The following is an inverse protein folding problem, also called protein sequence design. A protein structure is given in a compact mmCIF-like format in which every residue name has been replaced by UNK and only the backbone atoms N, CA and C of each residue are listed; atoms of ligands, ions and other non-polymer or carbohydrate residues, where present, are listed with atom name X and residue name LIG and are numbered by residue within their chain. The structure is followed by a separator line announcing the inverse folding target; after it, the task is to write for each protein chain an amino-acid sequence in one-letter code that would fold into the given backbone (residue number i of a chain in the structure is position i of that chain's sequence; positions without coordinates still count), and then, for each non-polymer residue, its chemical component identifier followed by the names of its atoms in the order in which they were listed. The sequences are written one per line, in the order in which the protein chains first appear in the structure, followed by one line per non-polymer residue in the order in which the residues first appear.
data_IF_363849357208
#
_entry.id   IF_363849357208
#
_cell.length_a   1.000
_cell.length_b   1.000
_cell.length_c   1.000
_cell.angle_alpha   90.00
_cell.angle_beta   90.00
_cell.angle_gamma   90.00
#
_symmetry.space_group_name_H-M   'P 1'
#
loop_
_entity.id
_entity.type
_entity.pdbx_description
1 polymer ?
#
# COMPACT_ATOMS: atom_id res chain seq x y z
N UNK A 1 -10.60 -21.27 6.08
CA UNK A 1 -10.67 -20.52 5.52
C UNK A 1 -11.94 -20.31 4.59
N UNK A 2 -12.78 -20.35 4.45
CA UNK A 2 -13.84 -19.93 3.53
C UNK A 2 -13.52 -19.28 2.46
N UNK A 3 -14.12 -19.97 1.13
CA UNK A 3 -14.12 -20.10 0.12
C UNK A 3 -13.98 -18.86 -0.99
N UNK A 4 -14.59 -17.85 -0.31
CA UNK A 4 -14.69 -16.00 0.05
C UNK A 4 -13.66 -15.71 0.21
N UNK A 5 -12.96 -15.81 0.89
CA UNK A 5 -11.48 -15.05 1.12
C UNK A 5 -10.54 -15.49 0.35
N UNK A 6 -10.23 -16.43 -0.12
CA UNK A 6 -9.37 -16.54 -1.01
C UNK A 6 -9.27 -16.19 -2.09
N UNK A 7 -10.55 -15.69 -3.13
CA UNK A 7 -10.74 -15.06 -4.18
C UNK A 7 -10.24 -13.84 -4.07
N UNK A 8 -10.63 -13.40 -2.87
CA UNK A 8 -10.77 -11.93 -2.56
C UNK A 8 -9.22 -11.75 -2.70
N UNK A 9 -8.52 -12.68 -1.92
CA UNK A 9 -7.03 -12.05 -1.80
C UNK A 9 -6.81 -12.58 -3.16
N UNK A 10 -6.68 -13.54 -4.07
CA UNK A 10 -5.99 -13.65 -5.20
C UNK A 10 -6.00 -12.54 -5.88
N UNK A 11 -7.32 -11.92 -6.30
CA UNK A 11 -8.17 -10.59 -6.99
C UNK A 11 -7.34 -9.13 -6.24
N UNK A 12 -7.00 -9.22 -4.99
CA UNK A 12 -5.98 -7.90 -4.07
C UNK A 12 -4.86 -8.31 -4.62
N UNK A 13 -4.14 -9.76 -4.44
CA UNK A 13 -3.07 -9.65 -5.28
C UNK A 13 -2.85 -9.20 -6.55
N UNK A 14 -3.54 -9.78 -7.22
CA UNK A 14 -3.58 -9.40 -9.04
C UNK A 14 -2.98 -8.04 -9.07
N UNK A 15 -4.50 -7.36 -8.40
CA UNK A 15 -4.40 -6.19 -8.60
C UNK A 15 -2.94 -5.31 -8.27
N UNK A 16 -3.03 -5.61 -6.96
CA UNK A 16 -1.13 -4.82 -6.50
C UNK A 16 0.12 -5.10 -7.11
N UNK A 17 -0.66 -6.29 -8.16
CA UNK A 17 0.90 -6.75 -9.24
C UNK A 17 0.93 -5.71 -9.85
N UNK A 18 -0.81 -5.21 -10.39
CA UNK A 18 -1.05 -4.63 -11.51
C UNK A 18 -0.26 -2.65 -11.16
N UNK A 19 -0.93 -2.63 -10.11
CA UNK A 19 -0.48 -0.88 -9.49
C UNK A 19 1.18 -0.86 -9.85
N UNK A 20 1.84 -1.96 -9.06
CA UNK A 20 3.47 -2.01 -8.93
C UNK A 20 3.81 -1.31 -10.89
N UNK A 21 3.65 -2.60 -11.56
CA UNK A 21 3.93 -2.81 -12.87
C UNK A 21 3.51 -1.50 -13.24
N UNK A 22 1.99 -0.91 -13.31
CA UNK A 22 2.14 0.38 -13.67
C UNK A 22 2.70 1.65 -12.90
N UNK A 23 3.36 1.34 -11.62
CA UNK A 23 4.04 2.74 -11.24
C UNK A 23 5.32 2.58 -11.87
N UNK A 24 5.90 1.29 -12.30
CA UNK A 24 7.01 1.52 -13.19
C UNK A 24 7.02 1.76 -14.44
N UNK A 25 5.91 1.51 -15.44
CA UNK A 25 5.43 2.15 -16.51
C UNK A 25 5.38 3.38 -16.72
N UNK A 26 4.80 3.90 -15.83
CA UNK A 26 4.73 5.53 -15.53
C UNK A 26 5.72 5.88 -15.50
N UNK A 27 6.70 5.45 -14.81
CA UNK A 27 7.87 6.30 -14.36
C UNK A 27 9.05 6.08 -15.78
N UNK A 28 9.11 5.23 -16.76
CA UNK A 28 9.03 4.78 -18.02
C UNK A 28 8.78 5.93 -18.96
N UNK A 29 7.55 5.91 -18.96
CA UNK A 29 7.05 6.42 -20.16
C UNK A 29 7.52 8.07 -20.32
N UNK A 30 6.98 8.48 -18.64
CA UNK A 30 7.40 9.91 -18.57
C UNK A 30 8.35 10.35 -18.66
N UNK A 31 9.80 9.10 -18.56
CA UNK A 31 11.36 9.29 -19.33
C UNK A 31 10.94 9.31 -20.80
N UNK A 32 10.55 8.73 -21.47
CA UNK A 32 10.76 8.27 -22.74
C UNK A 32 9.85 9.09 -23.89
N UNK A 33 8.74 9.51 -23.11
CA UNK A 33 8.22 10.27 -23.71
C UNK A 33 7.63 11.81 -23.15
N UNK A 34 8.10 12.77 -24.13
CA UNK A 34 8.09 14.32 -23.85
C UNK A 34 6.47 14.81 -23.94
N UNK A 35 5.81 14.17 -24.03
CA UNK A 35 4.29 14.63 -23.96
C UNK A 35 4.00 14.36 -22.78
N UNK A 36 3.85 12.92 -22.49
CA UNK A 36 3.52 12.40 -21.30
C UNK A 36 4.49 13.43 -19.91
N UNK A 37 5.56 13.41 -20.06
CA UNK A 37 6.63 14.49 -19.01
C UNK A 37 5.65 15.60 -19.06
N UNK A 38 4.99 16.70 -20.05
CA UNK A 38 4.64 17.86 -20.26
C UNK A 38 3.33 17.53 -19.32
N UNK A 39 2.51 16.60 -19.92
CA UNK A 39 1.13 16.52 -19.36
C UNK A 39 1.36 16.04 -17.72
N UNK A 40 2.09 14.93 -17.14
CA UNK A 40 2.40 15.25 -15.69
C UNK A 40 2.45 16.84 -15.27
N UNK A 41 3.99 17.06 -15.38
CA UNK A 41 3.77 18.04 -15.18
C UNK A 41 3.37 19.62 -15.18
N UNK A 42 2.29 19.64 -16.00
CA UNK A 42 0.97 20.39 -16.04
C UNK A 42 -0.19 20.32 -14.75
N UNK A 43 -0.14 18.75 -14.60
CA UNK A 43 -0.94 18.23 -13.78
C UNK A 43 -0.57 18.50 -12.14
N UNK A 44 0.46 17.83 -11.91
CA UNK A 44 1.48 18.20 -10.78
C UNK A 44 0.76 19.79 -10.31
N UNK A 45 1.63 20.94 -11.23
CA UNK A 45 1.20 22.65 -10.96
C UNK A 45 0.17 22.48 -10.68
N UNK A 46 -1.42 21.90 -11.00
CA UNK A 46 -2.55 22.15 -10.93
C UNK A 46 -2.59 21.84 -9.47
N UNK A 47 -2.52 20.50 -9.24
CA UNK A 47 -3.10 20.02 -7.59
C UNK A 47 -2.14 20.65 -6.67
N UNK A 48 -0.58 20.98 -6.65
CA UNK A 48 0.18 21.52 -5.99
C UNK A 48 -0.64 23.11 -5.77
N UNK A 49 -1.17 23.88 -6.77
CA UNK A 49 -2.22 25.11 -6.24
C UNK A 49 -3.28 24.74 -5.97
N UNK A 50 -4.26 23.56 -5.85
CA UNK A 50 -5.31 23.71 -5.12
C UNK A 50 -5.24 22.77 -4.03
N UNK A 51 -4.00 21.80 -4.04
CA UNK A 51 -4.10 21.42 -2.80
C UNK A 51 -3.24 20.97 -1.86
N UNK A 52 -2.61 21.23 -0.50
CA UNK A 52 -1.60 20.81 0.63
C UNK A 52 -1.16 19.46 0.09
N UNK A 53 -1.16 18.94 -0.97
CA UNK A 53 -0.45 17.36 -1.51
C UNK A 53 0.70 16.36 -0.06
N UNK A 54 1.50 17.91 -0.11
CA UNK A 54 2.71 17.18 0.77
C UNK A 54 2.17 17.20 2.09
N UNK A 55 1.33 18.03 2.66
CA UNK A 55 0.63 17.83 3.92
C UNK A 55 -0.18 16.06 3.89
N UNK A 56 -0.77 16.11 3.29
CA UNK A 56 -1.64 15.35 2.95
C UNK A 56 -1.03 13.25 3.32
N UNK A 57 0.18 13.30 2.18
CA UNK A 57 1.24 12.84 1.65
C UNK A 57 1.52 12.17 3.52
N UNK A 58 2.24 13.15 4.19
CA UNK A 58 3.00 12.57 5.91
C UNK A 58 1.69 12.23 6.77
N UNK A 59 0.24 12.51 6.62
CA UNK A 59 -1.03 12.47 6.77
C UNK A 59 -1.51 11.00 6.93
N UNK A 60 -1.43 10.21 5.72
CA UNK A 60 -1.17 9.29 5.50
C UNK A 60 -0.61 7.96 5.30
N UNK A 61 1.28 8.73 5.81
CA UNK A 61 2.09 7.91 6.27
C UNK A 61 1.79 7.92 7.53
N UNK A 62 1.34 8.72 8.44
CA UNK A 62 0.71 8.69 9.74
C UNK A 62 -0.14 7.81 10.11
N UNK A 63 -0.91 7.24 9.20
CA UNK A 63 -2.08 7.09 9.43
C UNK A 63 -2.00 4.95 9.12
N UNK A 64 -1.39 5.56 8.35
CA UNK A 64 -0.53 3.55 7.49
C UNK A 64 0.02 3.36 8.57
N UNK A 65 1.02 4.17 9.43
CA UNK A 65 2.19 3.80 10.33
C UNK A 65 1.10 2.97 11.79
N UNK A 66 -0.15 3.82 12.25
CA UNK A 66 -0.37 3.54 13.24
C UNK A 66 -1.21 1.87 13.19
N UNK A 67 -2.01 2.21 11.68
CA UNK A 67 -2.61 1.16 11.25
C UNK A 67 -1.59 -0.51 11.46
N UNK A 68 -0.19 -0.05 11.03
CA UNK A 68 0.52 -1.15 10.68
C UNK A 68 0.73 -1.73 12.15
N UNK A 69 1.18 -0.75 12.91
CA UNK A 69 1.48 -0.69 14.35
C UNK A 69 0.48 -1.48 14.78
N UNK A 70 -0.76 -1.09 14.56
CA UNK A 70 -2.05 -1.78 15.39
C UNK A 70 -2.11 -3.05 14.93
N UNK A 71 -2.19 -3.87 13.78
CA UNK A 71 -2.26 -5.36 13.36
C UNK A 71 -1.07 -5.98 13.76
N UNK A 72 -0.28 -5.70 13.84
CA UNK A 72 0.81 -6.26 14.68
C UNK A 72 1.08 -6.17 15.87
N UNK A 73 0.62 -5.74 16.69
CA UNK A 73 0.24 -5.58 18.36
C UNK A 73 -1.00 -6.77 18.34
N UNK A 74 -1.73 -6.55 17.25
CA UNK A 74 -2.99 -7.63 17.52
C UNK A 74 -2.69 -9.05 16.84
N UNK A 75 -1.46 -8.96 15.91
CA UNK A 75 -0.49 -10.41 15.57
C UNK A 75 0.23 -11.01 16.66
N UNK A 76 0.92 -10.07 17.53
CA UNK A 76 1.78 -10.83 18.31
C UNK A 76 0.85 -11.44 20.11
N UNK A 77 -0.14 -10.82 20.38
CA UNK A 77 -1.25 -11.08 20.85
C UNK A 77 -1.40 -12.11 20.62
N UNK A 78 -1.91 -13.00 19.45
CA UNK A 78 -2.26 -13.90 19.15
C UNK A 78 -1.57 -14.85 18.34
N UNK A 79 -0.24 -14.83 18.13
CA UNK A 79 1.00 -15.36 17.96
C UNK A 79 0.72 -16.72 17.63
N UNK A 80 0.34 -17.28 18.73
CA UNK A 80 0.65 -18.92 19.40
C UNK A 80 -0.43 -20.13 18.04
N UNK A 81 -1.51 -19.00 18.10
CA UNK A 81 -3.01 -19.30 17.59
C UNK A 81 -2.41 -19.73 15.38
N UNK A 82 -1.51 -18.62 15.33
CA UNK A 82 -1.71 -17.77 13.56
C UNK A 82 -0.64 -18.90 12.98
N UNK A 83 -1.06 -19.23 11.84
CA UNK A 83 0.18 -19.89 11.01
C UNK A 83 1.13 -19.21 10.12
N UNK A 84 2.42 -20.00 9.51
CA UNK A 84 3.50 -19.41 9.23
C UNK A 84 2.70 -18.69 7.99
N UNK A 85 1.79 -18.41 7.32
CA UNK A 85 1.78 -17.85 6.11
C UNK A 85 0.68 -16.54 6.75
N UNK A 86 0.37 -16.49 7.95
CA UNK A 86 -0.04 -14.93 8.81
C UNK A 86 1.71 -14.21 8.97
N UNK A 87 2.34 -14.73 9.50
CA UNK A 87 3.35 -14.13 9.61
C UNK A 87 4.23 -13.73 8.10
N UNK A 88 4.05 -14.43 7.22
CA UNK A 88 4.81 -13.97 5.65
C UNK A 88 4.10 -12.55 5.43
N UNK A 89 2.86 -12.75 5.55
CA UNK A 89 1.82 -11.41 4.87
C UNK A 89 2.11 -9.75 6.05
N UNK A 90 2.22 -10.31 7.01
CA UNK A 90 2.80 -9.49 7.86
C UNK A 90 4.15 -8.52 7.50
N UNK A 91 5.24 -9.68 7.33
CA UNK A 91 6.52 -9.04 7.14
C UNK A 91 6.82 -7.99 5.37
N UNK A 92 5.60 -8.83 4.59
CA UNK A 92 5.61 -8.42 3.56
C UNK A 92 4.33 -6.95 3.55
N UNK A 93 3.67 -6.66 4.27
CA UNK A 93 3.17 -5.81 4.89
C UNK A 93 3.91 -4.43 5.09
N UNK A 94 4.54 -4.59 6.29
CA UNK A 94 5.81 -3.71 6.90
C UNK A 94 6.91 -3.67 5.71
N UNK A 95 7.49 -4.37 5.10
CA UNK A 95 8.24 -3.94 3.97
C UNK A 95 8.01 -3.17 3.22
N UNK A 96 6.39 -3.59 2.31
CA UNK A 96 5.52 -2.76 1.30
C UNK A 96 5.57 -1.37 2.04
N UNK A 97 4.95 -1.05 3.28
CA UNK A 97 4.81 0.01 3.93
C UNK A 97 6.58 1.04 3.93
N UNK A 98 7.31 0.21 4.02
CA UNK A 98 8.70 0.59 4.60
C UNK A 98 9.32 1.40 3.08
N UNK A 99 8.50 1.14 1.63
CA UNK A 99 9.17 1.28 0.65
C UNK A 99 8.38 2.30 0.08
N UNK A 100 7.06 2.49 0.68
CA UNK A 100 5.92 3.63 0.65
C UNK A 100 6.48 4.55 1.53
N UNK A 101 6.56 4.71 2.33
CA UNK A 101 7.35 5.56 3.11
C UNK A 101 8.63 6.02 3.13
N UNK A 102 9.66 5.13 2.55
CA UNK A 102 11.20 5.67 1.68
C UNK A 102 10.73 6.53 0.82
N UNK A 103 10.09 6.18 -0.14
CA UNK A 103 9.67 6.69 -1.52
C UNK A 103 8.99 7.97 -1.63
N UNK A 104 8.30 7.95 -0.26
CA UNK A 104 7.42 9.63 0.28
C UNK A 104 8.31 10.17 0.91
N UNK A 105 9.49 9.83 1.59
CA UNK A 105 10.26 10.80 2.32
C UNK A 105 11.54 11.52 1.10
N UNK A 106 11.79 10.42 0.67
CA UNK A 106 13.13 10.64 -0.57
C UNK A 106 13.13 11.50 -1.09
N UNK A 107 11.84 11.01 -2.17
CA UNK A 107 11.71 11.48 -3.17
C UNK A 107 10.22 13.07 -3.54
N UNK A 108 10.44 13.67 -4.34
CA UNK A 108 9.73 15.08 -4.78
C UNK A 108 9.32 15.03 -6.10
N UNK A 109 8.20 16.23 -6.57
CA UNK A 109 8.23 16.35 -8.02
C UNK A 109 9.16 16.86 -8.44
N UNK A 110 10.62 17.19 -7.34
CA UNK A 110 12.18 17.96 -8.36
C UNK A 110 12.69 16.79 -8.57
N UNK A 111 12.97 15.90 -7.80
CA UNK A 111 13.42 14.20 -8.55
C UNK A 111 13.02 13.87 -9.48
N UNK A 112 11.80 13.58 -9.32
CA UNK A 112 10.80 12.37 -9.98
C UNK A 112 9.65 13.33 -10.65
N UNK A 113 9.64 13.42 -11.79
CA UNK A 113 8.24 13.93 -12.46
C UNK A 113 6.81 13.33 -11.65
N UNK A 114 6.90 11.95 -12.20
CA UNK A 114 6.02 10.76 -12.09
C UNK A 114 5.80 10.38 -10.82
N UNK A 115 6.23 11.34 -9.93
CA UNK A 115 5.78 11.44 -7.96
C UNK A 115 4.96 11.40 -7.25
N UNK A 116 3.79 11.78 -7.88
CA UNK A 116 2.92 12.07 -7.61
C UNK A 116 1.59 10.82 -7.95
N UNK A 117 1.84 10.75 -9.03
CA UNK A 117 1.43 9.17 -9.80
C UNK A 117 1.69 7.82 -8.97
N UNK A 118 3.36 8.07 -9.51
CA UNK A 118 3.88 6.30 -8.58
C UNK A 118 3.28 6.66 -7.07
N UNK A 119 3.14 7.67 -6.07
CA UNK A 119 3.15 7.89 -4.81
C UNK A 119 1.31 7.60 -4.42
N UNK A 120 0.80 7.63 -5.68
CA UNK A 120 -0.49 6.95 -5.42
C UNK A 120 -0.95 5.30 -5.80
N UNK A 121 -0.12 5.16 -6.49
CA UNK A 121 0.03 3.61 -6.70
C UNK A 121 0.41 2.59 -5.71
N UNK A 122 1.96 3.24 -5.18
CA UNK A 122 1.86 2.57 -4.04
C UNK A 122 1.16 2.72 -2.84
N UNK A 123 0.90 3.73 -2.67
CA UNK A 123 -0.59 4.22 -1.12
C UNK A 123 -1.56 3.31 -1.05
N UNK A 124 -2.46 3.08 -2.71
CA UNK A 124 -3.07 1.80 -2.58
C UNK A 124 -2.52 0.96 -2.69
N UNK A 125 -1.60 0.38 -3.23
CA UNK A 125 -0.83 -1.08 -3.09
C UNK A 125 -0.84 -1.24 -1.11
N UNK A 126 -0.55 -0.13 -0.47
CA UNK A 126 -0.19 -0.40 0.83
C UNK A 126 -1.29 -0.68 1.42
N UNK A 127 -2.23 0.55 1.31
CA UNK A 127 -3.80 -0.05 1.46
C UNK A 127 -4.56 -1.09 1.75
N UNK A 128 -4.50 -1.80 0.25
CA UNK A 128 -5.29 -3.07 -0.13
C UNK A 128 -4.33 -4.16 0.77
N UNK A 129 -2.50 -3.82 1.26
CA UNK A 129 -2.54 -4.84 1.81
C UNK A 129 -2.85 -5.40 3.60
N UNK A 130 -2.74 -3.85 3.91
CA UNK A 130 -2.99 -3.50 5.12
C UNK A 130 -4.57 -4.10 5.39
N UNK A 131 -5.28 -4.12 4.29
CA UNK A 131 -6.71 -4.84 5.09
C UNK A 131 -6.68 -5.82 4.73
N UNK A 132 -5.81 -6.99 3.74
CA UNK A 132 -5.99 -8.30 3.46
C UNK A 132 -4.81 -8.89 5.17
N UNK A 133 -4.23 -8.29 5.38
CA UNK A 133 -3.58 -8.53 6.51
C UNK A 133 -4.20 -8.18 7.70
N UNK A 134 -5.00 -7.05 8.03
CA UNK A 134 -6.30 -7.02 8.84
C UNK A 134 -7.36 -8.48 9.23
N UNK A 135 -7.41 -8.51 7.99
CA UNK A 135 -8.84 -9.07 7.53
C UNK A 135 -8.46 -10.69 7.92
N UNK A 136 -7.29 -11.22 7.58
CA UNK A 136 -6.49 -12.47 8.17
C UNK A 136 -6.73 -12.81 9.65
N UNK A 137 -5.90 -11.49 10.03
CA UNK A 137 -5.65 -11.30 11.68
C UNK A 137 -6.49 -11.44 12.54
N UNK A 138 -8.00 -10.71 11.83
CA UNK A 138 -9.22 -10.45 12.46
C UNK A 138 -10.04 -11.44 12.40
N UNK A 139 -9.74 -12.05 11.69
CA UNK A 139 -11.17 -13.39 11.44
C UNK A 139 -10.64 -14.47 11.85
N UNK A 140 -9.64 -15.12 12.14
CA UNK A 140 -8.67 -16.28 12.52
C UNK A 140 -9.44 -16.75 13.87
N UNK A 141 -9.72 -15.43 15.04
CA UNK A 141 -10.44 -15.78 16.04
C UNK A 141 -11.83 -15.96 16.00
N UNK A 142 -13.13 -15.50 14.66
CA UNK A 142 -14.09 -15.80 15.01
C UNK A 142 -13.98 -17.90 14.69
N UNK A 143 -13.18 -18.54 13.89
CA UNK A 143 -13.78 -19.65 13.71
C UNK A 143 -13.55 -20.41 14.58
N UNK A 144 -12.30 -20.10 15.68
CA UNK A 144 -12.07 -21.01 17.17
C UNK A 144 -13.24 -21.14 18.24
N UNK A 145 -13.92 -19.99 18.08
CA UNK A 145 -14.76 -19.72 19.22
C UNK A 145 -15.75 -20.25 19.06
N UNK A 146 -16.20 -20.64 17.99
CA UNK A 146 -17.64 -21.50 17.62
C UNK A 146 -17.20 -23.01 17.70
N UNK A 147 -16.07 -23.26 18.12
CA UNK A 147 -16.20 -25.14 18.36
C UNK A 147 -16.19 -25.45 19.62
N UNK A 148 -16.80 -24.97 20.71
CA UNK A 148 -16.95 -25.09 22.11
C UNK A 148 -17.99 -25.13 22.08
#
# INVERSE_FOLDING_TARGET
MKKSNKIFNIIATVLQILLLVGAYLVNYFTHKKMGMLRYIVYKNNLLENKYPIMKLQYITIAIFAILVVLILALYIKRKLQMSKYALSMNIFMVILFAIYAGFTLINSTETLRAYYYIGFMLEVTVFIQIIKTGIEVLIYKTNKNTLI
#
